data_IF_272211962395
#
_entry.id   IF_272211962395
#
_cell.length_a   1.000
_cell.length_b   1.000
_cell.length_c   1.000
_cell.angle_alpha   90.00
_cell.angle_beta   90.00
_cell.angle_gamma   90.00
#
_symmetry.space_group_name_H-M   'P 1'
#
loop_
_entity.id
_entity.type
_entity.pdbx_description
1 polymer ?
#
# COMPACT_ATOMS: atom_id res chain seq x y z
N UNK A 1 19.15 12.61 8.88
CA UNK A 1 17.61 12.99 8.80
C UNK A 1 17.23 12.39 7.60
N UNK A 2 16.17 11.52 7.53
CA UNK A 2 15.68 10.91 6.29
C UNK A 2 14.47 11.87 5.45
N UNK A 3 15.36 12.40 4.22
CA UNK A 3 14.73 13.63 3.55
C UNK A 3 13.30 12.76 3.08
N UNK A 4 12.26 13.87 3.35
CA UNK A 4 10.90 13.74 2.90
C UNK A 4 10.99 13.99 1.56
N UNK A 5 9.78 12.92 1.11
CA UNK A 5 9.49 12.94 -0.36
C UNK A 5 8.45 14.11 -0.94
N UNK A 6 8.99 14.81 -1.81
CA UNK A 6 7.78 15.79 -2.23
C UNK A 6 6.80 15.40 -2.92
N UNK A 7 5.57 16.23 -2.94
CA UNK A 7 4.19 15.55 -3.12
C UNK A 7 4.30 14.81 -5.00
N UNK A 8 5.06 14.98 -5.39
CA UNK A 8 5.14 14.37 -6.86
C UNK A 8 5.48 12.78 -6.38
N UNK A 9 6.89 13.02 -5.72
CA UNK A 9 7.51 11.53 -5.28
C UNK A 9 6.78 10.77 -4.90
N UNK A 10 5.81 11.40 -3.95
CA UNK A 10 4.97 10.78 -3.25
C UNK A 10 3.80 9.85 -4.35
N UNK A 11 3.75 10.54 -4.98
CA UNK A 11 2.52 10.47 -6.24
C UNK A 11 3.18 9.25 -6.97
N UNK A 12 4.22 9.60 -7.45
CA UNK A 12 5.46 8.32 -8.63
C UNK A 12 5.18 7.28 -7.72
N UNK A 13 5.61 7.30 -6.23
CA UNK A 13 5.99 6.14 -5.56
C UNK A 13 4.56 4.96 -5.07
N UNK A 14 3.16 5.76 -5.07
CA UNK A 14 1.56 5.34 -5.14
C UNK A 14 1.72 4.32 -6.34
N UNK A 15 1.67 5.50 -7.55
CA UNK A 15 1.53 4.33 -8.70
C UNK A 15 2.30 3.46 -8.86
N UNK A 16 3.82 3.54 -8.95
CA UNK A 16 4.34 2.61 -8.75
C UNK A 16 4.55 1.31 -8.14
N UNK A 17 3.72 1.35 -6.76
CA UNK A 17 3.10 0.82 -5.72
C UNK A 17 2.17 -0.10 -6.15
N UNK A 18 1.12 0.34 -7.20
CA UNK A 18 -0.07 -0.03 -7.56
C UNK A 18 0.57 -0.82 -8.58
N UNK A 19 1.39 -0.60 -9.54
CA UNK A 19 1.06 -1.18 -10.40
C UNK A 19 2.30 -2.35 -10.54
N UNK A 20 3.60 -2.34 -9.24
CA UNK A 20 3.76 -3.64 -8.82
C UNK A 20 2.73 -4.55 -8.16
N UNK A 21 1.87 -3.95 -7.54
CA UNK A 21 1.23 -4.91 -6.74
C UNK A 21 -0.01 -5.50 -7.83
N UNK A 22 -0.99 -5.01 -8.76
CA UNK A 22 -1.29 -5.60 -9.39
C UNK A 22 -0.81 -6.31 -10.56
N UNK A 23 1.00 -6.02 -10.66
CA UNK A 23 1.35 -7.45 -11.59
C UNK A 23 1.55 -8.75 -11.01
N UNK A 24 2.43 -8.18 -9.97
CA UNK A 24 2.68 -9.43 -8.84
C UNK A 24 1.08 -10.93 -8.29
N UNK A 25 -0.09 -9.89 -8.30
CA UNK A 25 -1.01 -10.28 -7.47
C UNK A 25 -2.78 -10.18 -8.12
N UNK A 26 -2.60 -9.27 -9.15
CA UNK A 26 -3.65 -9.49 -10.17
C UNK A 26 -4.48 -10.86 -10.99
N UNK A 27 -5.47 -11.06 -11.20
CA UNK A 27 -6.46 -10.36 -10.73
C UNK A 27 -7.12 -11.48 -9.16
N UNK A 28 -7.73 -10.73 -8.60
CA UNK A 28 -7.98 -11.17 -6.37
C UNK A 28 -9.54 -11.34 -6.75
N UNK A 29 -9.87 -13.17 -7.38
CA UNK A 29 -11.38 -12.89 -7.63
C UNK A 29 -12.30 -13.34 -6.25
N UNK A 30 -11.81 -13.85 -5.20
CA UNK A 30 -11.99 -14.13 -4.26
C UNK A 30 -12.24 -12.49 -3.25
N UNK A 31 -10.99 -11.82 -3.21
CA UNK A 31 -11.46 -10.68 -2.23
C UNK A 31 -12.38 -9.40 -2.69
N UNK A 32 -12.42 -9.38 -3.94
CA UNK A 32 -13.75 -8.72 -5.17
C UNK A 32 -14.69 -9.88 -4.31
N UNK A 33 -15.02 -10.91 -4.54
CA UNK A 33 -16.43 -11.62 -4.58
C UNK A 33 -16.64 -11.38 -2.69
N UNK A 34 -15.73 -10.86 -1.74
CA UNK A 34 -16.32 -10.26 -0.54
C UNK A 34 -15.47 -11.38 0.72
N UNK A 35 -14.47 -12.51 0.37
CA UNK A 35 -13.36 -13.36 1.32
C UNK A 35 -12.86 -12.49 1.85
N UNK A 36 -12.98 -12.34 3.72
CA UNK A 36 -12.43 -11.58 4.48
C UNK A 36 -10.76 -12.00 4.56
N UNK A 37 -10.36 -13.58 4.51
CA UNK A 37 -8.91 -14.15 4.43
C UNK A 37 -8.70 -13.38 3.04
N UNK A 38 -9.04 -13.71 1.98
CA UNK A 38 -8.56 -13.14 0.80
C UNK A 38 -8.70 -11.43 0.94
N UNK A 39 -9.18 -10.40 1.28
CA UNK A 39 -9.61 -9.34 1.75
C UNK A 39 -8.18 -9.32 2.60
N UNK A 40 -8.03 -9.66 3.92
CA UNK A 40 -7.01 -9.28 4.33
C UNK A 40 -5.64 -9.61 4.15
N UNK A 41 -5.32 -10.72 3.51
CA UNK A 41 -4.23 -10.69 2.86
C UNK A 41 -3.80 -10.29 1.67
N UNK A 42 -4.99 -9.57 0.72
CA UNK A 42 -4.26 -8.42 -0.40
C UNK A 42 -4.00 -7.24 0.29
N UNK A 43 -4.41 -6.51 1.45
CA UNK A 43 -3.95 -5.49 2.38
C UNK A 43 -2.71 -5.54 2.72
N UNK A 44 -1.94 -6.91 3.37
CA UNK A 44 -0.81 -7.08 3.42
C UNK A 44 0.10 -7.08 2.14
N UNK A 45 -0.27 -7.87 1.31
CA UNK A 45 0.72 -7.77 -0.04
C UNK A 45 0.43 -6.02 -0.39
N UNK A 46 -0.26 -5.64 -0.45
CA UNK A 46 -0.32 -4.38 -0.34
C UNK A 46 0.60 -3.20 0.25
N UNK A 47 -0.04 -3.63 1.29
CA UNK A 47 1.59 -2.62 2.30
C UNK A 47 2.75 -2.91 1.89
N UNK A 48 3.18 -4.48 2.13
CA UNK A 48 4.58 -4.75 1.28
C UNK A 48 5.55 -3.55 0.02
N UNK A 49 3.94 -3.77 -1.07
CA UNK A 49 4.56 -2.75 -1.92
C UNK A 49 4.82 -1.36 -1.91
N UNK A 50 3.79 -1.11 -0.78
CA UNK A 50 3.99 0.57 -0.43
C UNK A 50 5.53 0.25 0.24
N UNK A 51 5.16 -0.17 1.14
CA UNK A 51 6.79 -0.17 2.12
C UNK A 51 8.11 -0.28 1.22
N UNK A 52 8.12 -1.09 0.28
CA UNK A 52 9.44 -0.89 -0.91
C UNK A 52 9.62 0.28 -1.79
N UNK A 53 8.69 0.97 -1.38
CA UNK A 53 8.62 2.02 -2.40
C UNK A 53 8.76 3.40 -1.01
N UNK A 54 8.91 3.17 0.18
CA UNK A 54 9.72 3.80 0.87
C UNK A 54 8.02 4.41 1.86
N UNK A 55 6.81 4.24 1.24
CA UNK A 55 5.57 4.82 1.93
C UNK A 55 5.27 3.88 2.96
N UNK A 56 4.31 4.27 4.29
CA UNK A 56 3.87 3.58 5.44
C UNK A 56 2.70 3.87 5.07
N UNK A 57 1.84 3.20 5.36
CA UNK A 57 0.08 3.51 5.34
C UNK A 57 -0.08 4.01 7.35
N UNK A 58 -0.53 4.84 7.50
CA UNK A 58 -0.29 5.30 8.81
C UNK A 58 -2.17 4.77 9.26
N UNK A 59 -2.42 4.51 10.39
CA UNK A 59 -3.50 4.34 11.26
C UNK A 59 -3.77 5.19 11.85
N UNK A 60 -5.50 6.11 11.88
CA UNK A 60 -5.71 7.37 12.28
C UNK A 60 -5.26 7.39 14.05
N UNK A 61 -4.90 6.34 14.47
CA UNK A 61 -4.23 6.39 16.19
C UNK A 61 -3.31 6.84 16.28
N UNK A 62 -2.33 6.84 15.17
CA UNK A 62 -1.16 7.18 15.00
C UNK A 62 -0.68 8.65 15.07
N UNK A 63 -1.72 9.41 14.57
CA UNK A 63 -1.77 10.94 14.01
C UNK A 63 -1.62 11.74 15.35
N UNK A 64 -2.04 11.59 16.45
CA UNK A 64 -2.26 12.02 17.57
C UNK A 64 -1.18 12.33 18.64
N UNK A 65 -0.07 11.76 18.19
CA UNK A 65 1.22 11.60 19.37
C UNK A 65 2.53 12.66 18.61
N UNK A 66 2.14 13.67 18.45
CA UNK A 66 3.44 14.78 18.17
C UNK A 66 2.68 16.17 18.60
#
# INVERSE_FOLDING_TARGET
>A
MRKKMTPEQRVEAIRSAAVAFANDYGPLPAANAGDEAARHEVAHRLWKALRAQGLSIVTADKIQSN
#
